data_IF_622990026301
#
_entry.id   IF_622990026301
#
_cell.length_a   1.000
_cell.length_b   1.000
_cell.length_c   1.000
_cell.angle_alpha   90.00
_cell.angle_beta   90.00
_cell.angle_gamma   90.00
#
_symmetry.space_group_name_H-M   'P 1'
#
loop_
_entity.id
_entity.type
_entity.pdbx_description
1 polymer ?
#
# COMPACT_ATOMS: atom_id res chain seq x y z
N UNK A 1 8.63 11.85 -15.40
CA UNK A 1 7.09 12.91 -14.49
C UNK A 1 7.42 12.73 -13.33
N UNK A 2 7.26 13.82 -12.94
CA UNK A 2 7.31 14.43 -11.26
C UNK A 2 6.39 14.03 -10.21
N UNK A 3 6.81 13.20 -9.39
CA UNK A 3 4.82 12.83 -8.50
C UNK A 3 4.53 13.47 -7.63
N UNK A 4 4.88 15.14 -7.97
CA UNK A 4 4.28 16.50 -7.52
C UNK A 4 2.83 16.16 -8.63
N UNK A 5 2.76 15.64 -9.99
CA UNK A 5 1.84 15.66 -10.33
C UNK A 5 0.78 14.69 -10.61
N UNK A 6 1.22 13.80 -9.75
CA UNK A 6 0.78 12.34 -10.05
C UNK A 6 -1.02 12.59 -10.11
N UNK A 7 -1.44 13.40 -8.34
CA UNK A 7 -2.70 13.16 -8.18
C UNK A 7 -3.90 14.15 -9.35
N UNK A 8 -2.79 15.15 -9.88
CA UNK A 8 -3.60 15.59 -10.63
C UNK A 8 -3.59 15.34 -12.09
N UNK A 9 -2.32 14.19 -12.36
CA UNK A 9 -2.62 13.62 -13.99
C UNK A 9 -3.42 12.74 -13.67
N UNK A 10 -3.68 11.71 -12.58
CA UNK A 10 -4.77 10.80 -12.86
C UNK A 10 -6.37 11.68 -12.98
N UNK A 11 -6.60 13.05 -11.92
CA UNK A 11 -7.80 13.66 -12.12
C UNK A 11 -8.18 13.72 -13.36
N UNK A 12 -6.92 14.58 -14.49
CA UNK A 12 -6.91 15.26 -15.33
C UNK A 12 -7.50 13.63 -16.86
N UNK A 13 -6.57 12.62 -16.49
CA UNK A 13 -7.14 11.60 -17.16
C UNK A 13 -8.46 11.12 -16.95
N UNK A 14 -9.05 10.87 -16.02
CA UNK A 14 -10.38 10.78 -15.45
C UNK A 14 -11.42 11.45 -15.89
N UNK A 15 -10.77 12.97 -16.27
CA UNK A 15 -11.97 14.03 -16.39
C UNK A 15 -11.68 13.76 -18.05
N UNK A 16 -11.07 13.83 -18.88
CA UNK A 16 -10.52 14.31 -20.28
C UNK A 16 -10.78 12.62 -20.96
N UNK A 17 -10.73 11.85 -20.27
CA UNK A 17 -10.41 10.35 -21.02
C UNK A 17 -9.37 9.98 -21.75
N UNK A 18 -8.42 11.13 -21.62
CA UNK A 18 -7.24 11.37 -22.51
C UNK A 18 -6.11 10.72 -22.03
N UNK A 19 -5.49 9.46 -22.85
CA UNK A 19 -4.25 8.86 -22.12
C UNK A 19 -3.49 9.27 -22.86
N UNK A 20 -1.79 9.28 -22.06
CA UNK A 20 -0.77 9.45 -22.78
C UNK A 20 -0.59 8.75 -23.84
N UNK A 21 -0.07 8.86 -25.17
CA UNK A 21 0.60 7.91 -26.10
C UNK A 21 1.98 7.17 -25.00
N UNK A 22 2.03 6.19 -26.05
CA UNK A 22 2.69 5.44 -25.36
C UNK A 22 1.88 4.45 -24.11
N UNK A 23 1.12 4.46 -23.29
CA UNK A 23 0.82 3.91 -22.51
C UNK A 23 -0.11 2.45 -23.10
N UNK A 24 0.55 1.26 -22.71
CA UNK A 24 -0.02 -0.02 -22.91
C UNK A 24 -1.45 -0.46 -21.97
N UNK A 25 -2.45 0.16 -22.54
CA UNK A 25 -3.77 0.60 -21.97
C UNK A 25 -4.62 -1.22 -21.87
N UNK A 26 -4.66 -1.78 -22.53
CA UNK A 26 -4.71 -3.23 -22.71
C UNK A 26 -3.91 -4.27 -21.64
N UNK A 27 -2.92 -3.82 -21.25
CA UNK A 27 -1.95 -4.63 -20.88
C UNK A 27 -2.48 -4.47 -18.72
N UNK A 28 -2.50 -2.71 -18.81
CA UNK A 28 -2.71 -2.19 -17.57
C UNK A 28 -4.08 -3.17 -17.35
N UNK A 29 -5.04 -2.91 -17.91
CA UNK A 29 -6.73 -3.54 -17.44
C UNK A 29 -6.48 -4.84 -17.08
N UNK A 30 -5.55 -6.17 -18.18
CA UNK A 30 -5.61 -7.14 -17.81
C UNK A 30 -4.54 -7.48 -16.70
N UNK A 31 -3.76 -7.00 -16.58
CA UNK A 31 -3.30 -6.66 -15.30
C UNK A 31 -3.79 -6.57 -13.82
N UNK A 32 -4.09 -5.37 -14.01
CA UNK A 32 -5.78 -5.29 -12.70
C UNK A 32 -6.23 -6.17 -12.60
N UNK A 33 -7.19 -6.88 -13.76
CA UNK A 33 -8.23 -7.74 -13.54
C UNK A 33 -7.46 -9.37 -13.04
N UNK A 34 -6.51 -9.51 -13.05
CA UNK A 34 -5.55 -10.55 -12.90
C UNK A 34 -5.22 -10.11 -11.19
N UNK A 35 -4.82 -9.44 -10.73
CA UNK A 35 -4.82 -8.87 -9.90
C UNK A 35 -5.73 -9.05 -8.59
N UNK A 36 -6.60 -8.41 -9.07
CA UNK A 36 -8.28 -8.65 -8.43
C UNK A 36 -8.39 -10.19 -8.18
N UNK A 37 -8.45 -10.36 -9.47
CA UNK A 37 -9.00 -12.41 -9.17
C UNK A 37 -7.90 -13.01 -8.29
N UNK A 38 -6.10 -12.41 -8.36
CA UNK A 38 -5.83 -13.59 -7.07
C UNK A 38 -5.82 -12.58 -5.80
N UNK A 39 -6.35 -11.31 -5.40
CA UNK A 39 -6.33 -11.43 -4.37
C UNK A 39 -8.09 -11.69 -3.47
N UNK A 40 -9.18 -12.09 -4.54
CA UNK A 40 -10.08 -12.73 -4.02
C UNK A 40 -9.74 -14.06 -3.84
N UNK A 41 -8.90 -14.83 -4.40
CA UNK A 41 -8.34 -15.80 -4.40
C UNK A 41 -7.77 -16.20 -3.07
N UNK A 42 -6.72 -15.43 -2.81
CA UNK A 42 -6.16 -15.14 -1.81
C UNK A 42 -7.18 -14.98 -0.35
N UNK A 43 -7.73 -14.22 -0.52
CA UNK A 43 -9.19 -14.02 0.76
C UNK A 43 -9.94 -15.20 1.05
N UNK A 44 -10.17 -16.14 0.15
CA UNK A 44 -11.01 -17.26 0.60
C UNK A 44 -10.08 -18.77 0.54
N UNK A 45 -9.12 -18.15 0.79
CA UNK A 45 -8.47 -20.05 0.81
C UNK A 45 -7.73 -19.74 2.17
N UNK A 46 -7.72 -20.81 2.97
CA UNK A 46 -6.84 -20.41 4.14
C UNK A 46 -5.34 -20.01 4.35
N UNK A 47 -5.09 -18.84 4.86
CA UNK A 47 -4.07 -18.40 5.32
C UNK A 47 -2.56 -19.14 5.96
N UNK A 48 -1.96 -20.35 4.99
CA UNK A 48 -1.01 -20.20 6.47
C UNK A 48 0.59 -19.43 6.95
N UNK A 49 0.01 -18.20 7.51
CA UNK A 49 0.70 -17.72 8.17
C UNK A 49 1.30 -17.48 8.78
N UNK A 50 2.60 -17.99 9.44
CA UNK A 50 2.96 -17.71 10.49
C UNK A 50 3.14 -16.67 11.79
N UNK A 51 2.18 -16.21 12.19
CA UNK A 51 1.85 -15.38 12.77
C UNK A 51 2.69 -14.70 14.12
N UNK A 52 4.01 -15.59 14.32
CA UNK A 52 5.66 -15.19 15.04
C UNK A 52 6.77 -14.71 14.59
N UNK A 53 6.14 -14.27 13.58
CA UNK A 53 7.12 -13.65 13.10
C UNK A 53 7.09 -12.30 12.90
N UNK A 54 8.20 -11.06 12.96
CA UNK A 54 8.05 -10.34 13.30
C UNK A 54 8.09 -9.63 11.31
N UNK A 55 7.75 -8.40 11.01
CA UNK A 55 7.39 -7.78 9.21
C UNK A 55 7.40 -6.49 9.66
N UNK A 56 7.63 -6.14 8.12
CA UNK A 56 7.99 -4.64 8.04
C UNK A 56 6.43 -3.99 8.63
N UNK A 57 5.37 -4.52 7.79
CA UNK A 57 4.26 -3.86 8.20
C UNK A 57 3.88 -4.19 9.13
N UNK A 58 4.48 -4.46 10.84
CA UNK A 58 3.99 -4.64 12.05
C UNK A 58 5.09 -4.00 12.44
N UNK A 59 6.48 -3.13 12.32
CA UNK A 59 7.44 -2.78 13.04
C UNK A 59 7.13 -1.57 13.78
N UNK A 60 6.01 -0.86 13.76
CA UNK A 60 6.11 0.41 13.76
C UNK A 60 4.77 0.31 15.01
N UNK A 61 3.92 -1.00 15.19
CA UNK A 61 3.45 -1.35 16.92
C UNK A 61 4.11 -1.10 17.79
N UNK A 62 3.19 -0.61 18.81
CA UNK A 62 3.71 -0.39 20.69
C UNK A 62 4.43 -2.37 20.58
N UNK A 63 5.61 -2.10 20.79
CA UNK A 63 6.40 -3.83 21.76
C UNK A 63 5.70 -4.36 21.96
N UNK A 64 5.16 -3.88 22.92
CA UNK A 64 4.51 -5.29 23.87
C UNK A 64 3.12 -5.94 22.87
N UNK A 65 2.62 -5.47 22.08
CA UNK A 65 1.90 -5.86 20.91
C UNK A 65 2.91 -6.86 19.99
N UNK A 66 4.22 -6.34 19.68
CA UNK A 66 4.96 -7.22 19.28
C UNK A 66 5.26 -8.40 19.44
N UNK A 67 5.46 -8.38 21.20
CA UNK A 67 5.83 -9.08 22.40
C UNK A 67 4.99 -10.26 22.31
N UNK A 68 3.61 -10.32 22.41
CA UNK A 68 2.68 -11.05 22.11
C UNK A 68 2.51 -11.70 20.85
N UNK A 69 2.61 -11.02 19.73
CA UNK A 69 2.63 -11.54 18.66
C UNK A 69 3.47 -12.31 18.00
N UNK A 70 4.78 -12.27 18.56
CA UNK A 70 6.25 -13.02 18.35
C UNK A 70 6.29 -14.11 19.20
N UNK A 71 5.52 -14.41 20.70
CA UNK A 71 5.32 -15.30 21.47
C UNK A 71 4.34 -16.10 21.26
N UNK A 72 3.48 -16.24 19.94
CA UNK A 72 2.72 -16.82 19.33
C UNK A 72 1.54 -16.61 20.00
N UNK A 73 0.90 -15.81 21.03
CA UNK A 73 -0.54 -15.20 21.65
C UNK A 73 -1.56 -14.93 20.70
N UNK A 74 -2.62 -15.47 20.58
CA UNK A 74 -3.90 -15.40 19.76
C UNK A 74 -4.38 -14.22 19.69
N UNK A 75 -4.33 -13.32 19.19
CA UNK A 75 -5.45 -12.07 19.56
C UNK A 75 -6.42 -12.58 19.21
N UNK A 76 -7.62 -11.70 19.24
CA UNK A 76 -8.81 -11.66 19.00
C UNK A 76 -9.09 -12.10 17.69
N UNK A 77 -10.24 -12.72 17.25
CA UNK A 77 -10.58 -13.51 15.75
C UNK A 77 -11.15 -11.79 15.30
N UNK A 78 -10.55 -11.75 14.14
CA UNK A 78 -10.82 -10.60 12.89
C UNK A 78 -12.45 -11.25 12.70
N UNK A 79 -13.25 -9.86 12.72
CA UNK A 79 -14.44 -10.01 12.69
C UNK A 79 -15.07 -10.16 11.31
N UNK A 80 -16.23 -10.64 10.38
CA UNK A 80 -15.93 -10.79 9.05
C UNK A 80 -16.32 -9.57 8.35
N UNK A 81 -16.75 -8.69 8.79
CA UNK A 81 -16.95 -7.23 8.42
C UNK A 81 -15.36 -6.50 8.37
N UNK A 82 -14.02 -6.66 9.70
CA UNK A 82 -12.86 -6.30 9.54
C UNK A 82 -12.71 -6.76 8.34
N UNK A 83 -12.95 -8.15 7.79
CA UNK A 83 -11.81 -8.81 6.94
C UNK A 83 -12.36 -8.64 5.30
N UNK A 84 -13.75 -7.81 5.47
CA UNK A 84 -14.04 -7.09 3.85
C UNK A 84 -13.38 -5.93 3.84
N UNK A 85 -13.46 -5.28 5.22
CA UNK A 85 -12.44 -3.86 5.40
C UNK A 85 -10.51 -4.16 4.81
N UNK A 86 -10.59 -4.89 4.92
CA UNK A 86 -9.08 -5.09 4.33
C UNK A 86 -8.71 -5.50 2.77
N UNK A 87 -9.88 -6.31 2.48
CA UNK A 87 -9.97 -6.53 1.07
C UNK A 87 -10.29 -5.44 0.08
N UNK A 88 -11.19 -5.09 0.73
CA UNK A 88 -11.26 -3.49 0.26
C UNK A 88 -10.03 -2.26 0.35
N UNK A 89 -9.66 -2.49 1.38
CA UNK A 89 -8.16 -1.34 1.44
C UNK A 89 -6.87 -2.21 -0.35
N UNK A 90 -7.10 -3.67 -0.60
CA UNK A 90 -6.32 -3.87 -1.61
C UNK A 90 -6.98 -3.99 -2.71
N UNK A 91 -8.04 -3.91 -2.66
CA UNK A 91 -9.22 -3.93 -4.17
C UNK A 91 -8.91 -2.17 -4.95
N UNK A 92 -8.64 -1.15 -3.85
CA UNK A 92 -8.19 0.18 -3.71
C UNK A 92 -6.69 0.27 -4.31
N UNK A 93 -5.56 0.08 -3.59
CA UNK A 93 -4.10 -0.07 -3.84
C UNK A 93 -4.35 -0.66 -5.27
N UNK A 94 -4.97 -1.86 -5.74
CA UNK A 94 -5.03 -2.02 -7.29
C UNK A 94 -5.47 -1.26 -8.34
N UNK A 95 -6.56 -0.70 -8.03
CA UNK A 95 -7.31 0.45 -8.64
C UNK A 95 -6.44 1.38 -8.91
N UNK A 96 -5.73 2.45 -7.87
CA UNK A 96 -5.29 3.05 -7.81
C UNK A 96 -3.80 3.25 -8.60
N UNK A 97 -2.76 2.16 -8.56
CA UNK A 97 -1.86 1.83 -9.39
C UNK A 97 -2.67 1.62 -11.02
N UNK A 98 -3.31 0.95 -10.95
CA UNK A 98 -4.12 0.90 -12.31
C UNK A 98 -3.84 2.14 -12.85
N UNK A 99 -4.63 2.82 -12.45
CA UNK A 99 -4.99 4.57 -12.73
C UNK A 99 -3.64 5.41 -12.46
N UNK A 100 -2.59 5.41 -12.18
CA UNK A 100 -1.53 6.09 -12.35
C UNK A 100 -0.30 5.24 -12.83
N UNK A 101 -0.51 3.90 -13.70
CA UNK A 101 -0.28 3.54 -15.10
C UNK A 101 -0.93 4.79 -15.76
N UNK A 102 -2.42 3.88 -15.83
CA UNK A 102 -3.11 4.67 -17.41
C UNK A 102 -2.79 6.15 -17.35
N UNK A 103 -2.26 6.90 -16.07
CA UNK A 103 -2.34 8.58 -15.97
C UNK A 103 -0.55 8.49 -16.99
N UNK A 104 0.32 7.86 -17.03
CA UNK A 104 1.37 7.97 -17.78
C UNK A 104 2.34 7.60 -16.64
N UNK A 105 2.45 7.31 -15.46
CA UNK A 105 3.66 7.17 -14.82
C UNK A 105 4.00 6.08 -14.97
N UNK A 106 5.31 5.86 -14.60
CA UNK A 106 6.26 4.65 -14.44
C UNK A 106 6.33 4.07 -12.86
N UNK A 107 5.53 2.86 -12.82
CA UNK A 107 4.94 2.06 -11.74
C UNK A 107 5.78 1.10 -12.05
N UNK A 108 6.55 0.42 -10.49
CA UNK A 108 7.85 -0.46 -10.66
C UNK A 108 7.56 -1.05 -9.51
N UNK A 109 8.23 -2.33 -9.22
CA UNK A 109 8.74 -3.19 -8.31
C UNK A 109 7.80 -3.41 -7.02
N UNK A 110 6.39 -3.16 -7.85
CA UNK A 110 5.09 -3.79 -7.38
C UNK A 110 5.31 -5.03 -6.38
N UNK A 111 5.15 -5.58 -5.34
CA UNK A 111 5.26 -6.12 -4.32
C UNK A 111 6.52 -6.98 -4.11
N UNK A 112 7.39 -5.94 -4.46
CA UNK A 112 8.76 -6.20 -4.67
C UNK A 112 8.81 -6.75 -2.75
N UNK A 113 9.67 -8.23 -3.21
CA UNK A 113 10.04 -8.61 -0.94
C UNK A 113 11.51 -8.15 -0.83
N UNK A 114 11.42 -7.32 0.61
CA UNK A 114 12.50 -6.82 0.75
C UNK A 114 13.02 -7.50 2.52
N UNK A 115 14.00 -7.59 2.75
CA UNK A 115 14.51 -7.87 4.17
C UNK A 115 15.47 -7.29 4.87
N UNK A 116 15.22 -6.66 5.99
CA UNK A 116 16.20 -6.50 6.92
C UNK A 116 16.80 -7.16 7.99
N UNK A 117 17.46 -7.16 8.18
CA UNK A 117 18.25 -7.87 9.78
C UNK A 117 16.80 -9.36 10.02
N UNK A 118 16.83 -9.64 9.04
CA UNK A 118 16.05 -11.13 9.01
C UNK A 118 14.60 -10.54 9.70
N UNK A 119 14.24 -9.26 8.81
CA UNK A 119 12.65 -8.90 9.29
C UNK A 119 12.69 -8.94 7.39
N UNK A 120 11.21 -9.02 7.62
CA UNK A 120 10.83 -9.55 5.76
C UNK A 120 9.46 -8.35 5.24
N UNK A 121 8.99 -7.75 4.74
CA UNK A 121 8.06 -7.18 4.40
C UNK A 121 8.37 -7.10 2.28
N UNK A 122 6.94 -6.79 1.62
CA UNK A 122 6.57 -6.37 0.51
C UNK A 122 5.95 -4.47 0.90
N UNK A 123 6.95 -4.43 -0.33
CA UNK A 123 6.64 -2.47 -0.13
C UNK A 123 5.90 -3.02 -1.50
N UNK A 124 5.14 -1.75 -1.85
CA UNK A 124 3.93 -1.47 -2.33
C UNK A 124 4.40 -1.06 -4.09
N UNK A 125 4.95 -0.23 -4.12
CA UNK A 125 5.53 -0.16 -5.85
C UNK A 125 6.64 1.07 -5.54
N UNK A 126 7.64 1.56 -6.79
CA UNK A 126 8.02 2.55 -6.41
C UNK A 126 7.27 3.31 -7.79
N UNK A 127 7.00 4.67 -7.69
CA UNK A 127 6.35 5.73 -8.75
C UNK A 127 7.39 6.97 -9.07
N UNK A 128 7.84 6.87 -10.19
CA UNK A 128 8.54 7.63 -11.00
C UNK A 128 9.63 7.35 -10.13
N UNK A 129 10.31 6.48 -9.59
CA UNK A 129 11.79 6.24 -8.56
C UNK A 129 11.51 6.75 -7.25
N UNK A 130 10.43 7.13 -6.94
CA UNK A 130 10.23 7.21 -5.46
C UNK A 130 9.29 6.18 -4.84
N UNK A 131 10.06 5.52 -3.66
CA UNK A 131 9.16 4.36 -2.92
C UNK A 131 7.99 5.03 -2.99
N UNK A 132 7.22 4.52 -2.60
CA UNK A 132 5.66 4.63 -2.15
C UNK A 132 4.64 3.17 -1.99
N UNK A 133 3.80 4.19 -0.75
CA UNK A 133 3.48 2.75 -0.13
C UNK A 133 1.84 3.79 -0.23
N UNK A 134 1.10 2.33 -0.69
CA UNK A 134 -0.92 3.18 -1.25
C UNK A 134 -1.47 2.84 0.24
N UNK A 135 -2.24 3.91 0.26
CA UNK A 135 -3.33 3.61 1.35
C UNK A 135 -4.75 4.23 1.24
N UNK A 136 -5.06 3.45 2.06
CA UNK A 136 -6.97 3.82 1.64
C UNK A 136 -7.53 4.40 3.83
N UNK A 137 -7.61 5.46 3.44
CA UNK A 137 -7.80 5.82 4.99
C UNK A 137 -9.55 6.70 5.14
N UNK A 138 -9.68 6.73 6.33
CA UNK A 138 -11.25 7.30 6.74
C UNK A 138 -10.41 8.86 6.08
N UNK A 139 -11.49 9.48 6.53
CA UNK A 139 -11.08 10.85 6.52
C UNK A 139 -10.37 11.56 7.30
N UNK A 140 -11.00 11.39 8.49
CA UNK A 140 -9.83 11.41 9.75
C UNK A 140 -8.31 10.63 9.40
N UNK A 141 -7.96 9.94 8.91
CA UNK A 141 -6.85 9.11 8.78
C UNK A 141 -6.05 10.05 7.53
N UNK A 142 -6.56 10.30 6.29
CA UNK A 142 -6.81 10.92 5.29
C UNK A 142 -6.07 12.54 5.69
N UNK A 143 -6.42 13.26 6.60
CA UNK A 143 -6.36 14.47 7.09
C UNK A 143 -5.05 14.53 7.66
N UNK A 144 -4.34 13.16 8.63
CA UNK A 144 -2.88 13.29 8.88
C UNK A 144 -1.97 12.68 7.94
N UNK A 145 -2.66 12.50 6.75
CA UNK A 145 -1.31 12.19 5.55
C UNK A 145 -1.45 13.07 5.04
N UNK A 146 -2.23 14.78 4.78
CA UNK A 146 -2.49 15.48 3.84
C UNK A 146 -2.07 17.06 4.90
N UNK A 147 -1.94 16.75 5.93
CA UNK A 147 -1.57 17.96 7.07
C UNK A 147 -0.39 17.46 7.52
N UNK A 148 0.47 16.51 7.36
CA UNK A 148 1.71 16.06 7.85
C UNK A 148 1.68 15.43 9.69
N UNK A 149 0.15 15.80 9.98
CA UNK A 149 0.41 14.88 11.70
C UNK A 149 0.77 13.85 11.82
N UNK A 150 0.37 12.95 10.70
CA UNK A 150 1.17 11.47 10.76
C UNK A 150 2.40 11.21 11.37
N UNK A 151 3.20 12.05 11.22
CA UNK A 151 4.60 12.07 11.92
C UNK A 151 4.51 11.76 14.07
N UNK A 152 3.26 12.66 14.15
CA UNK A 152 3.08 12.63 15.48
C UNK A 152 2.00 11.60 16.11
N UNK A 153 1.35 11.66 15.56
CA UNK A 153 -0.03 10.23 15.91
C UNK A 153 -0.24 9.24 14.57
N UNK A 154 0.41 8.37 14.55
CA UNK A 154 0.53 7.52 13.77
C UNK A 154 0.27 5.88 14.70
N UNK A 155 -1.27 5.53 15.12
CA UNK A 155 -1.64 4.52 15.44
C UNK A 155 -1.29 2.98 14.73
N UNK A 156 -0.71 3.47 13.62
CA UNK A 156 -0.51 1.98 12.49
C UNK A 156 0.70 1.80 12.72
N UNK A 157 1.78 2.61 12.77
CA UNK A 157 2.88 2.26 12.27
C UNK A 157 3.16 2.94 10.64
N UNK A 158 2.72 3.72 10.11
CA UNK A 158 3.09 3.94 8.71
C UNK A 158 4.69 4.31 8.51
N UNK A 159 4.81 5.24 9.64
CA UNK A 159 6.31 6.18 9.67
C UNK A 159 7.35 5.08 9.69
N UNK A 160 7.09 3.97 10.44
CA UNK A 160 8.21 2.99 10.64
C UNK A 160 8.47 1.94 9.63
N UNK A 161 7.00 1.77 9.82
CA UNK A 161 6.68 0.63 8.07
C UNK A 161 7.95 1.76 6.89
N UNK A 162 7.46 2.72 6.46
CA UNK A 162 8.01 3.28 5.21
C UNK A 162 9.28 3.58 5.36
N UNK A 163 9.84 3.95 6.66
CA UNK A 163 11.50 4.17 7.28
C UNK A 163 12.03 2.76 7.15
N UNK A 164 11.32 1.34 7.18
CA UNK A 164 12.21 0.27 7.22
C UNK A 164 12.22 -0.25 5.87
N UNK A 165 11.28 -0.15 4.59
CA UNK A 165 11.44 -0.23 3.71
C UNK A 165 12.24 0.91 2.38
N UNK A 166 12.63 1.81 3.21
CA UNK A 166 13.71 3.25 2.79
C UNK A 166 14.61 2.50 2.97
N UNK A 167 14.98 1.94 4.37
CA UNK A 167 16.48 1.67 4.65
C UNK A 167 17.24 0.26 3.61
N UNK A 168 15.62 -0.60 3.49
CA UNK A 168 16.05 -1.94 2.83
C UNK A 168 16.60 -1.28 1.17
N UNK A 169 15.43 -0.14 0.71
CA UNK A 169 15.86 0.15 -0.64
C UNK A 169 17.40 0.63 -0.57
N UNK A 170 17.73 1.38 0.45
CA UNK A 170 18.93 2.27 0.21
C UNK A 170 18.76 3.75 -0.72
N UNK A 171 17.29 4.04 -0.45
CA UNK A 171 16.94 5.33 -0.51
C UNK A 171 16.29 6.11 0.59
N UNK A 172 15.89 7.85 0.59
CA UNK A 172 15.32 8.67 1.43
C UNK A 172 13.83 9.04 0.51
N UNK A 173 14.01 8.91 -0.81
CA UNK A 173 13.06 9.20 -1.48
C UNK A 173 11.93 8.23 -1.41
N UNK A 174 10.92 8.82 -0.29
CA UNK A 174 9.83 7.90 0.04
C UNK A 174 8.45 8.95 0.05
N UNK A 175 7.24 8.29 -0.55
CA UNK A 175 6.04 9.06 0.01
C UNK A 175 4.97 7.80 0.23
N UNK A 176 3.49 8.56 0.15
CA UNK A 176 2.33 7.75 0.27
C UNK A 176 1.68 8.45 -0.68
N UNK A 177 0.48 7.34 -1.07
CA UNK A 177 -0.26 7.90 -2.10
C UNK A 177 -1.57 7.47 -1.11
N UNK A 178 -2.31 7.98 -1.22
CA UNK A 178 -3.19 8.00 0.00
C UNK A 178 -4.54 8.16 -0.78
N UNK A 179 -5.95 7.33 -0.79
CA UNK A 179 -7.31 7.51 -0.80
C UNK A 179 -8.28 7.65 0.51
N UNK A 180 -8.87 8.72 0.41
CA UNK A 180 -10.19 9.12 0.80
C UNK A 180 -10.81 8.17 0.97
N UNK A 181 -11.28 7.14 1.79
CA UNK A 181 -12.74 6.01 1.14
C UNK A 181 -14.11 6.59 1.23
N UNK A 182 -14.04 7.81 1.39
CA UNK A 182 -15.90 8.63 1.00
C UNK A 182 -15.85 9.55 0.57
N UNK A 183 -15.21 10.49 -0.21
CA UNK A 183 -14.90 11.17 -1.13
C UNK A 183 -13.75 11.10 -2.05
#
# INVERSE_FOLDING_TARGET
MATDTLVDDIYRMIDTKEIPDGVPIEQVINDFGENVKQILRNNITESKFDKRKLRMSNIGKKDRQLWYSYNGYKGEELMPHTRIKFLYGHLIEEMVLALTKLAGHDVTHEQKQVEVQGIKGSMDCKIDGVLTDVKSASPYGFKKFKDGSLINDDPFGYVDQIKGYAHAEGTTDVGWLVMDKTN
#
